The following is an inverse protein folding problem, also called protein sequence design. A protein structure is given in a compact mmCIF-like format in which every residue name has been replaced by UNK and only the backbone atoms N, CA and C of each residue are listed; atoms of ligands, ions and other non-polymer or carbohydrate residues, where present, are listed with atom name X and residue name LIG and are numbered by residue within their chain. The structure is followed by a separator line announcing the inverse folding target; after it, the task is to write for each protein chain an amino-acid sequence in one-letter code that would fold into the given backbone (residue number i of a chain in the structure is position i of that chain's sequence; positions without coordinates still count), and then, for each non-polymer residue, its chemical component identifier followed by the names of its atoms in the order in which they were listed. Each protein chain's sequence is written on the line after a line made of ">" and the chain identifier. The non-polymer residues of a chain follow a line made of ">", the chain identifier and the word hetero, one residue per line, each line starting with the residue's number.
data_IF_506809003186
#
_entry.id   IF_506809003186
#
_cell.length_a   1.000
_cell.length_b   1.000
_cell.length_c   1.000
_cell.angle_alpha   90.00
_cell.angle_beta   90.00
_cell.angle_gamma   90.00
#
_symmetry.space_group_name_H-M   'P 1'
#
loop_
_entity.id
_entity.type
_entity.pdbx_description
1 polymer ?
#
# COMPACT_ATOMS: atom_id res chain seq x y z
N UNK A 1 -26.09 28.82 13.00
CA UNK A 1 -25.24 28.21 11.91
C UNK A 1 -25.09 26.51 11.84
N UNK A 2 -26.19 26.38 11.50
CA UNK A 2 -26.60 25.05 11.52
C UNK A 2 -25.73 24.05 10.25
N UNK A 3 -24.48 23.54 10.73
CA UNK A 3 -23.68 22.88 10.20
C UNK A 3 -24.52 21.36 9.51
N UNK A 4 -25.85 21.68 8.45
CA UNK A 4 -26.23 19.72 8.18
C UNK A 4 -25.07 19.45 7.87
N UNK A 5 -24.94 18.35 8.02
CA UNK A 5 -24.21 17.10 7.57
C UNK A 5 -24.67 16.31 6.77
N UNK A 6 -24.14 16.05 5.21
CA UNK A 6 -24.83 16.04 4.16
C UNK A 6 -24.04 14.09 3.88
N UNK A 7 -25.16 13.36 4.57
CA UNK A 7 -24.91 11.96 4.56
C UNK A 7 -25.87 11.54 6.48
N UNK A 8 -27.25 11.56 5.94
CA UNK A 8 -27.90 11.02 7.33
C UNK A 8 -27.80 9.67 7.68
N UNK A 9 -26.47 8.60 7.12
CA UNK A 9 -26.19 7.75 7.48
C UNK A 9 -24.80 7.25 8.30
N UNK A 10 -24.66 7.46 9.79
CA UNK A 10 -23.66 7.62 10.71
C UNK A 10 -22.74 6.32 10.18
N UNK A 11 -22.84 5.11 10.02
CA UNK A 11 -22.51 4.21 9.43
C UNK A 11 -21.82 4.28 8.25
N UNK A 12 -22.31 5.22 7.23
CA UNK A 12 -22.04 5.41 5.96
C UNK A 12 -20.41 6.81 6.04
N UNK A 13 -20.92 7.27 7.45
CA UNK A 13 -20.14 8.45 7.48
C UNK A 13 -18.62 7.94 8.24
N UNK A 14 -18.41 6.70 8.69
CA UNK A 14 -17.63 6.43 9.47
C UNK A 14 -16.73 5.82 8.60
N UNK A 15 -17.70 4.44 7.70
CA UNK A 15 -16.75 3.86 6.27
C UNK A 15 -16.09 5.05 5.56
N UNK A 16 -16.39 5.94 5.38
CA UNK A 16 -16.08 7.25 4.38
C UNK A 16 -15.12 7.53 4.89
N UNK A 17 -15.22 7.61 6.12
CA UNK A 17 -14.10 8.32 6.63
C UNK A 17 -12.61 7.42 7.59
N UNK A 18 -12.82 6.03 7.09
CA UNK A 18 -12.09 4.75 7.46
C UNK A 18 -10.47 4.96 6.95
N UNK A 19 -9.85 5.80 6.60
CA UNK A 19 -8.34 5.69 6.42
C UNK A 19 -7.89 7.33 7.64
N UNK A 20 -8.57 8.42 7.62
CA UNK A 20 -8.64 9.39 8.12
C UNK A 20 -8.14 8.98 9.62
N UNK A 21 -10.06 8.14 10.04
CA UNK A 21 -10.05 7.43 11.60
C UNK A 21 -8.39 6.82 11.93
N UNK A 22 -8.78 5.50 10.94
CA UNK A 22 -7.18 4.35 11.22
C UNK A 22 -6.21 5.04 11.41
N UNK A 23 -5.83 6.50 10.93
CA UNK A 23 -4.41 7.01 10.82
C UNK A 23 -4.32 8.12 12.15
N UNK A 24 -5.52 8.35 12.14
CA UNK A 24 -5.75 9.63 13.68
C UNK A 24 -6.20 9.55 15.07
N UNK A 25 -6.98 8.21 14.81
CA UNK A 25 -7.95 7.46 15.98
C UNK A 25 -6.80 7.32 16.79
N UNK A 26 -6.41 7.77 17.79
CA UNK A 26 -5.44 7.38 19.41
C UNK A 26 -6.09 7.01 20.18
N UNK A 27 -6.81 5.04 19.90
CA UNK A 27 -7.93 5.23 21.12
C UNK A 27 -6.95 4.78 22.01
N UNK A 28 -7.13 5.69 23.39
CA UNK A 28 -6.83 5.71 24.60
C UNK A 28 -7.73 5.59 25.87
N UNK A 29 -7.29 4.91 27.11
CA UNK A 29 -8.30 4.11 27.85
C UNK A 29 -9.66 5.15 28.25
N UNK A 30 -9.54 6.48 27.73
CA UNK A 30 -10.64 7.11 28.06
C UNK A 30 -11.65 7.10 27.28
N UNK A 31 -11.10 6.77 25.32
CA UNK A 31 -12.08 6.93 24.28
C UNK A 31 -12.64 5.40 24.33
N UNK A 32 -11.90 3.82 24.98
CA UNK A 32 -12.70 2.69 25.25
C UNK A 32 -13.58 2.37 26.77
N UNK A 33 -13.05 3.21 27.20
CA UNK A 33 -14.06 3.48 28.25
C UNK A 33 -15.28 4.26 28.31
N UNK A 34 -15.46 5.21 27.49
CA UNK A 34 -16.94 6.46 26.75
C UNK A 34 -17.51 5.24 25.90
N UNK A 35 -17.08 4.40 25.23
CA UNK A 35 -17.46 3.46 24.23
C UNK A 35 -18.28 2.49 24.90
N UNK A 36 -17.56 1.85 25.76
CA UNK A 36 -18.06 1.21 26.59
C UNK A 36 -19.41 1.00 27.56
N UNK A 37 -19.53 2.68 27.91
CA UNK A 37 -19.88 3.39 28.79
C UNK A 37 -21.35 3.35 28.50
N UNK A 38 -21.03 4.02 27.10
CA UNK A 38 -22.57 4.25 25.87
C UNK A 38 -23.17 2.78 25.10
N UNK A 39 -22.35 1.59 25.73
CA UNK A 39 -22.76 0.31 24.83
C UNK A 39 -22.18 0.29 24.11
N UNK A 40 -21.34 1.04 23.16
CA UNK A 40 -20.92 1.03 21.93
C UNK A 40 -20.35 -0.43 21.72
N UNK A 41 -18.96 -1.01 23.29
CA UNK A 41 -18.71 -2.17 23.66
C UNK A 41 -19.22 -2.95 24.67
N UNK A 42 -18.83 -3.67 24.34
CA UNK A 42 -19.07 -5.11 25.24
C UNK A 42 -17.56 -5.20 26.26
N UNK A 43 -18.17 -5.74 27.52
CA UNK A 43 -16.67 -5.86 28.49
C UNK A 43 -15.86 -6.58 27.91
N UNK A 44 -16.49 -7.68 27.21
CA UNK A 44 -15.19 -8.68 26.57
C UNK A 44 -14.41 -7.50 25.15
N UNK A 45 -14.94 -6.84 24.42
CA UNK A 45 -14.43 -5.78 23.48
C UNK A 45 -13.36 -5.18 24.54
N UNK A 46 -13.80 -4.40 25.11
CA UNK A 46 -13.31 -3.57 25.97
C UNK A 46 -11.82 -4.38 26.56
N UNK A 47 -11.71 -5.34 26.94
CA UNK A 47 -10.40 -5.77 27.02
C UNK A 47 -9.36 -6.18 26.03
N UNK A 48 -10.29 -6.45 24.93
CA UNK A 48 -8.77 -6.49 23.56
C UNK A 48 -8.80 -5.39 23.02
N UNK A 49 -8.94 -4.07 23.82
CA UNK A 49 -8.44 -2.66 23.15
C UNK A 49 -7.48 -2.10 24.35
N UNK A 50 -7.56 -2.72 25.68
CA UNK A 50 -6.20 -2.17 26.52
C UNK A 50 -4.86 -1.67 25.78
N UNK A 51 -4.58 -2.35 24.83
CA UNK A 51 -3.30 -1.68 24.29
C UNK A 51 -3.80 -1.50 22.49
N UNK A 52 -4.13 -0.54 21.94
CA UNK A 52 -4.26 -0.11 20.49
C UNK A 52 -3.35 0.60 20.32
N UNK A 53 -3.25 0.14 19.09
CA UNK A 53 -2.16 0.47 17.82
C UNK A 53 -3.64 0.25 16.81
N UNK A 54 -2.41 0.69 15.52
CA UNK A 54 -3.44 1.28 14.47
C UNK A 54 -4.17 -0.35 13.50
N UNK A 55 -3.60 -1.25 13.99
CA UNK A 55 -4.21 -2.57 13.51
C UNK A 55 -5.59 -2.58 13.94
N UNK A 56 -5.50 -2.61 15.69
CA UNK A 56 -6.42 -2.70 16.17
C UNK A 56 -8.06 -1.51 16.42
N UNK A 57 -6.85 -0.47 16.11
CA UNK A 57 -7.62 0.71 15.61
C UNK A 57 -8.95 0.76 14.55
N UNK A 58 -8.16 0.08 13.09
CA UNK A 58 -9.09 -0.33 11.99
C UNK A 58 -10.40 -1.44 12.16
N UNK A 59 -9.68 -2.30 13.13
CA UNK A 59 -10.73 -3.68 13.85
C UNK A 59 -11.66 -3.21 13.96
N UNK A 60 -11.48 -1.84 15.03
CA UNK A 60 -12.81 -1.26 16.18
C UNK A 60 -13.17 -0.49 15.30
N UNK A 61 -13.08 0.07 14.31
CA UNK A 61 -13.81 0.77 13.69
C UNK A 61 -15.10 -0.21 12.55
N UNK A 62 -14.38 -0.93 12.13
CA UNK A 62 -14.70 -1.71 11.66
C UNK A 62 -16.11 -2.86 12.18
N UNK A 63 -16.12 -3.22 13.48
CA UNK A 63 -16.91 -3.77 14.27
C UNK A 63 -18.17 -2.50 14.83
N UNK A 64 -17.73 -1.84 14.90
CA UNK A 64 -18.57 -0.80 14.97
C UNK A 64 -19.66 -0.44 14.08
N UNK A 65 -19.12 -0.59 12.70
CA UNK A 65 -19.77 -0.44 11.59
C UNK A 65 -21.06 -1.38 11.40
N UNK A 66 -20.28 -2.65 11.78
CA UNK A 66 -21.37 -4.13 11.58
C UNK A 66 -22.34 -3.78 12.73
N UNK A 67 -21.97 -3.62 13.82
CA UNK A 67 -23.07 -3.19 15.18
C UNK A 67 -24.19 -2.54 14.78
N UNK A 68 -24.11 -1.49 13.39
CA UNK A 68 -24.98 -0.88 12.66
C UNK A 68 -25.48 0.39 13.28
N UNK A 69 -26.34 0.66 12.90
CA UNK A 69 -27.41 2.87 13.13
C UNK A 69 -26.77 3.16 14.56
N UNK A 70 -26.97 2.26 15.50
CA UNK A 70 -27.18 2.82 17.09
C UNK A 70 -25.97 2.82 17.69
N UNK A 71 -24.86 1.59 17.42
CA UNK A 71 -23.91 1.77 17.65
C UNK A 71 -22.79 2.77 17.12
N UNK A 72 -23.23 3.26 15.66
CA UNK A 72 -22.37 3.93 14.79
C UNK A 72 -22.60 5.74 15.21
N UNK A 73 -24.28 5.48 15.41
CA UNK A 73 -24.36 7.56 16.31
C UNK A 73 -23.75 7.48 17.11
N UNK A 74 -23.65 6.89 18.29
CA UNK A 74 -22.73 6.61 19.35
C UNK A 74 -21.63 6.69 19.19
N UNK A 75 -21.10 6.46 18.48
CA UNK A 75 -19.85 6.66 18.08
C UNK A 75 -19.51 8.07 17.44
N UNK A 76 -19.89 8.43 16.26
CA UNK A 76 -20.02 9.71 16.08
C UNK A 76 -20.58 10.75 16.93
N UNK A 77 -20.87 10.72 18.43
CA UNK A 77 -21.45 11.27 19.54
C UNK A 77 -20.19 11.77 20.05
N UNK A 78 -19.65 10.64 20.28
CA UNK A 78 -18.23 10.42 21.27
C UNK A 78 -17.14 11.11 20.26
N UNK A 79 -16.93 11.22 19.32
CA UNK A 79 -16.08 11.70 18.06
C UNK A 79 -16.48 13.07 18.04
N UNK A 80 -17.41 13.66 18.58
CA UNK A 80 -17.57 15.17 18.09
C UNK A 80 -17.34 15.78 19.53
N UNK A 81 -17.16 15.00 20.71
CA UNK A 81 -16.34 15.67 22.04
C UNK A 81 -14.77 16.43 21.66
N UNK A 82 -14.80 17.75 21.79
CA UNK A 82 -13.79 18.15 20.95
C UNK A 82 -12.29 17.79 21.45
N UNK A 83 -12.43 17.34 22.74
CA UNK A 83 -11.08 16.03 22.85
C UNK A 83 -10.24 15.29 22.06
N UNK A 84 -11.29 14.65 21.20
CA UNK A 84 -11.33 13.50 20.14
C UNK A 84 -10.70 14.63 18.64
N UNK A 85 -11.51 15.92 18.35
CA UNK A 85 -11.14 16.36 17.34
C UNK A 85 -11.20 15.77 16.16
N UNK A 86 -11.41 14.93 16.19
CA UNK A 86 -11.91 13.76 14.73
C UNK A 86 -12.64 14.17 13.73
N UNK A 87 -13.73 14.93 14.17
CA UNK A 87 -14.96 15.08 13.46
C UNK A 87 -14.57 15.72 12.13
N UNK A 88 -13.31 17.29 12.73
CA UNK A 88 -13.14 18.07 11.41
C UNK A 88 -12.72 17.45 10.04
N UNK A 89 -12.07 15.97 10.35
CA UNK A 89 -11.67 14.87 9.12
C UNK A 89 -12.16 13.89 8.87
N UNK A 90 -13.50 13.71 9.71
CA UNK A 90 -14.58 12.75 9.27
C UNK A 90 -15.24 13.43 7.80
N UNK A 91 -15.74 15.08 8.11
CA UNK A 91 -16.49 15.45 6.92
C UNK A 91 -15.92 15.93 5.35
N UNK A 92 -14.93 15.46 4.99
CA UNK A 92 -14.34 16.07 4.00
C UNK A 92 -13.13 14.40 3.46
N UNK A 93 -14.37 13.23 2.96
CA UNK A 93 -13.48 12.43 2.36
C UNK A 93 -14.08 13.09 1.15
N UNK A 94 -12.23 13.07 0.43
CA UNK A 94 -11.77 13.85 -0.74
C UNK A 94 -13.05 13.00 -1.82
N UNK A 95 -13.79 14.02 -2.27
CA UNK A 95 -14.81 13.44 -3.41
C UNK A 95 -14.39 12.57 -4.41
N UNK A 96 -14.64 11.47 -4.71
CA UNK A 96 -14.51 10.89 -6.08
C UNK A 96 -15.03 11.46 -7.60
N UNK A 97 -13.86 12.41 -7.63
CA UNK A 97 -14.29 12.88 -8.69
C UNK A 97 -14.97 12.47 -10.24
N UNK A 98 -16.11 12.62 -10.50
CA UNK A 98 -16.87 12.07 -12.05
C UNK A 98 -16.36 11.99 -13.03
N UNK A 99 -15.29 12.47 -13.21
CA UNK A 99 -14.90 13.03 -14.94
C UNK A 99 -13.88 11.52 -14.96
N UNK A 100 -13.86 10.73 -14.81
CA UNK A 100 -12.81 9.82 -15.38
C UNK A 100 -13.48 8.46 -16.37
N UNK A 101 -13.12 8.63 -17.21
CA UNK A 101 -13.26 7.34 -17.96
C UNK A 101 -13.39 5.89 -17.12
N UNK A 102 -13.89 4.96 -17.20
CA UNK A 102 -13.55 3.78 -15.95
C UNK A 102 -12.38 2.67 -16.53
N UNK A 103 -11.48 2.77 -15.50
CA UNK A 103 -10.45 2.08 -15.56
C UNK A 103 -10.74 0.47 -16.31
N UNK A 104 -9.83 0.16 -17.50
CA UNK A 104 -10.61 -0.68 -18.00
C UNK A 104 -10.05 -2.31 -17.47
N UNK A 105 -11.23 -3.01 -17.53
CA UNK A 105 -10.67 -4.44 -16.79
C UNK A 105 -9.90 -5.36 -17.43
N UNK A 106 -9.43 -5.31 -18.52
CA UNK A 106 -8.44 -5.41 -19.19
C UNK A 106 -7.06 -5.71 -18.27
N UNK A 107 -6.97 -4.01 -17.69
CA UNK A 107 -5.78 -3.63 -17.43
C UNK A 107 -5.17 -4.43 -16.20
N UNK A 108 -5.92 -5.10 -15.47
CA UNK A 108 -6.05 -5.89 -14.31
C UNK A 108 -5.16 -7.30 -14.57
N UNK A 109 -5.49 -7.05 -16.20
CA UNK A 109 -5.13 -8.96 -16.96
C UNK A 109 -3.69 -8.61 -17.29
N UNK A 110 -3.93 -7.64 -18.18
CA UNK A 110 -2.64 -7.21 -19.01
C UNK A 110 -1.52 -6.69 -18.49
N UNK A 111 -1.72 -5.99 -17.45
CA UNK A 111 -0.84 -5.62 -16.95
C UNK A 111 -0.24 -6.07 -15.14
N UNK A 112 -1.09 -7.50 -14.61
CA UNK A 112 -1.18 -8.38 -13.67
C UNK A 112 0.51 -8.01 -12.66
N UNK A 113 1.51 -8.58 -13.38
CA UNK A 113 2.82 -8.51 -12.73
C UNK A 113 2.97 -6.87 -12.62
N UNK A 114 2.97 -5.90 -13.27
CA UNK A 114 2.68 -4.00 -12.57
C UNK A 114 2.48 -3.97 -11.18
N UNK A 115 1.04 -4.35 -11.00
CA UNK A 115 0.78 -4.29 -9.97
C UNK A 115 0.68 -5.13 -8.69
N UNK A 116 1.43 -6.23 -8.95
CA UNK A 116 1.92 -7.13 -8.39
C UNK A 116 3.07 -6.91 -8.34
N UNK A 117 4.04 -5.68 -8.63
CA UNK A 117 5.25 -5.33 -8.15
C UNK A 117 4.92 -3.87 -7.30
N UNK A 118 3.97 -3.25 -8.10
CA UNK A 118 4.02 -1.78 -7.78
C UNK A 118 2.95 -0.93 -6.19
N UNK A 119 2.05 -2.27 -6.46
CA UNK A 119 0.54 -1.96 -5.38
C UNK A 119 1.42 -2.03 -3.94
N UNK A 120 1.07 -1.18 -3.29
CA UNK A 120 0.88 -1.18 -1.71
C UNK A 120 -0.73 -1.18 -1.19
N UNK A 121 -0.34 -2.66 -0.94
CA UNK A 121 -1.92 -3.91 -0.86
C UNK A 121 -2.68 -3.09 0.35
N UNK A 122 -2.00 -2.66 1.49
CA UNK A 122 -2.34 -2.46 2.58
C UNK A 122 -3.45 -1.50 2.81
N UNK A 123 -2.23 -0.23 1.95
CA UNK A 123 -3.06 1.16 2.03
C UNK A 123 -4.25 0.87 1.04
N UNK A 124 -4.01 0.19 -0.14
CA UNK A 124 -4.91 0.11 -1.24
C UNK A 124 -6.50 -0.62 -0.76
N UNK A 125 -6.07 -1.52 -0.04
CA UNK A 125 -7.54 -2.02 0.91
C UNK A 125 -7.87 -1.32 1.57
N UNK A 126 -7.33 -0.68 2.24
CA UNK A 126 -8.06 0.21 3.49
C UNK A 126 -9.10 1.52 2.77
N UNK A 127 -8.41 1.82 1.66
CA UNK A 127 -9.55 2.99 0.83
C UNK A 127 -10.26 2.26 -0.23
N UNK A 128 -9.97 0.80 -0.81
CA UNK A 128 -10.97 0.16 -1.52
C UNK A 128 -12.27 -0.22 -0.34
N UNK A 129 -11.97 -0.29 1.22
CA UNK A 129 -12.87 -0.21 2.16
C UNK A 129 -13.55 0.89 2.17
N UNK A 130 -12.80 1.57 2.58
CA UNK A 130 -13.49 2.97 2.35
C UNK A 130 -14.51 3.99 1.42
N UNK A 131 -14.08 3.23 0.68
CA UNK A 131 -15.38 3.35 -0.87
C UNK A 131 -16.23 2.50 -1.13
N UNK A 132 -15.86 1.44 -0.02
CA UNK A 132 -17.26 0.42 -0.66
C UNK A 132 -17.41 -0.49 -1.86
N UNK A 133 -15.69 -0.55 -1.90
CA UNK A 133 -15.64 -1.76 -3.48
C UNK A 133 -15.28 -3.22 -2.72
N UNK A 134 -14.78 -3.10 -1.16
CA UNK A 134 -14.62 -4.07 -0.63
C UNK A 134 -15.44 -4.13 0.78
N UNK A 135 -16.11 -5.14 0.86
CA UNK A 135 -16.87 -5.36 2.36
C UNK A 135 -15.54 -5.31 3.72
N UNK A 136 -15.88 -5.77 4.71
CA UNK A 136 -15.54 -5.69 5.92
C UNK A 136 -14.84 -7.50 5.42
N UNK A 137 -15.24 -8.71 5.02
CA UNK A 137 -14.70 -9.89 5.15
C UNK A 137 -13.48 -9.65 3.82
N UNK A 138 -13.96 -9.16 2.68
CA UNK A 138 -12.38 -8.64 1.76
C UNK A 138 -11.37 -8.44 2.39
N UNK A 139 -11.80 -7.45 2.96
CA UNK A 139 -10.70 -6.43 3.73
C UNK A 139 -9.52 -7.16 4.76
N UNK A 140 -10.88 -8.13 5.67
CA UNK A 140 -10.13 -9.07 6.78
C UNK A 140 -9.43 -10.05 6.14
N UNK A 141 -9.99 -10.43 5.11
CA UNK A 141 -8.65 -11.95 4.48
C UNK A 141 -7.08 -10.45 3.52
N UNK A 142 -7.85 -9.92 2.99
CA UNK A 142 -6.48 -9.23 2.60
C UNK A 142 -5.37 -8.71 4.32
N UNK A 143 -5.93 -8.45 4.99
CA UNK A 143 -5.03 -7.87 5.87
C UNK A 143 -4.58 -9.17 7.12
N UNK A 144 -5.24 -10.29 7.13
CA UNK A 144 -4.85 -11.41 8.01
C UNK A 144 -3.02 -12.02 6.94
N UNK A 145 -2.98 -11.71 5.59
CA UNK A 145 -2.03 -12.14 4.56
C UNK A 145 -0.71 -11.50 5.50
N UNK A 146 0.15 -12.17 5.11
CA UNK A 146 1.63 -11.86 5.53
C UNK A 146 2.74 -10.68 4.18
N UNK A 147 1.95 -11.68 3.56
CA UNK A 147 2.94 -11.10 2.40
C UNK A 147 2.33 -10.17 1.27
N UNK A 148 3.30 -9.10 1.19
CA UNK A 148 2.71 -8.44 0.63
C UNK A 148 2.13 -8.72 -1.27
N UNK A 149 3.36 -9.53 -1.65
CA UNK A 149 2.80 -10.42 -3.24
C UNK A 149 1.53 -11.28 -3.12
N UNK A 150 1.07 -11.56 -1.79
CA UNK A 150 -0.26 -12.41 -1.75
C UNK A 150 -1.58 -11.50 -1.57
N UNK A 151 -1.64 -10.10 -1.16
CA UNK A 151 -2.19 -9.18 -0.50
C UNK A 151 -2.46 -8.28 -2.02
N UNK A 152 -1.17 -8.56 -2.35
CA UNK A 152 -1.64 -7.74 -3.87
C UNK A 152 -2.36 -8.13 -4.77
N UNK A 153 -2.19 -9.94 -4.78
CA UNK A 153 -2.57 -10.98 -5.57
C UNK A 153 -4.35 -11.36 -5.48
N UNK A 154 -5.05 -11.12 -4.33
CA UNK A 154 -5.86 -11.14 -3.50
C UNK A 154 -6.70 -9.66 -4.06
N UNK A 155 -6.28 -8.81 -4.00
CA UNK A 155 -6.70 -7.58 -4.46
C UNK A 155 -7.02 -7.72 -6.09
N UNK A 156 -6.02 -7.65 -6.30
CA UNK A 156 -6.69 -7.95 -8.16
C UNK A 156 -7.59 -9.29 -8.60
N UNK A 157 -7.49 -10.21 -7.50
CA UNK A 157 -8.31 -11.55 -7.39
C UNK A 157 -9.87 -10.50 -7.63
N UNK A 158 -9.99 -10.15 -6.06
CA UNK A 158 -10.70 -9.50 -5.83
C UNK A 158 -11.92 -8.00 -6.64
N UNK A 159 -10.76 -7.49 -7.27
CA UNK A 159 -11.28 -6.63 -8.53
C UNK A 159 -11.85 -7.27 -9.69
N UNK A 160 -10.92 -8.50 -9.95
CA UNK A 160 -11.62 -8.94 -11.36
C UNK A 160 -13.49 -9.54 -11.16
N UNK A 161 -13.97 -9.31 -10.28
CA UNK A 161 -15.01 -9.72 -10.32
C UNK A 161 -16.00 -8.62 -10.26
N UNK A 162 -15.38 -7.06 -10.06
CA UNK A 162 -16.08 -5.69 -9.70
C UNK A 162 -16.59 -5.59 -10.92
N UNK A 163 -18.07 -4.83 -10.68
CA UNK A 163 -18.53 -3.61 -11.57
C UNK A 163 -17.61 -2.77 -12.43
N UNK A 164 -17.68 -2.20 -13.55
CA UNK A 164 -17.03 -0.99 -13.89
C UNK A 164 -17.03 0.78 -13.08
N UNK A 165 -18.04 0.37 -12.20
CA UNK A 165 -18.24 1.57 -10.99
C UNK A 165 -16.74 1.32 -9.97
N UNK A 166 -16.56 0.12 -9.81
CA UNK A 166 -16.10 -0.26 -8.47
C UNK A 166 -14.53 0.10 -9.23
N UNK A 167 -14.34 -0.02 -10.47
CA UNK A 167 -13.09 -0.18 -11.78
C UNK A 167 -12.80 1.36 -11.31
N UNK A 168 -14.06 2.15 -11.75
CA UNK A 168 -13.56 3.48 -12.17
C UNK A 168 -12.94 4.39 -10.36
N UNK A 169 -13.52 3.81 -9.38
CA UNK A 169 -13.18 3.76 -7.78
C UNK A 169 -11.80 3.28 -7.92
N UNK A 170 -11.14 2.16 -8.04
CA UNK A 170 -10.10 1.50 -8.06
C UNK A 170 -8.77 2.57 -8.57
N UNK A 171 -9.12 3.11 -9.79
CA UNK A 171 -8.25 3.70 -10.07
C UNK A 171 -7.83 4.94 -9.54
N UNK A 172 -9.74 6.12 -9.07
CA UNK A 172 -9.12 7.23 -7.71
C UNK A 172 -8.59 6.60 -6.72
N UNK A 173 -8.62 5.30 -6.35
CA UNK A 173 -7.95 5.12 -4.91
C UNK A 173 -6.21 5.11 -5.59
N UNK A 174 -5.99 4.30 -6.24
CA UNK A 174 -4.18 4.29 -6.99
C UNK A 174 -4.00 5.96 -6.37
N UNK A 175 -5.28 6.76 -6.94
CA UNK A 175 -4.21 8.56 -6.83
C UNK A 175 -4.64 8.96 -5.60
N UNK A 176 -5.93 8.71 -4.84
CA UNK A 176 -5.62 9.21 -3.43
C UNK A 176 -4.21 8.23 -2.10
N UNK A 177 -4.21 7.18 -3.04
CA UNK A 177 -2.93 6.28 -2.14
C UNK A 177 -1.88 6.88 -2.79
N UNK A 178 -1.63 7.83 -3.09
CA UNK A 178 -0.55 8.29 -3.55
C UNK A 178 0.31 7.60 -4.82
N UNK A 179 -0.67 6.62 -5.41
CA UNK A 179 0.28 5.56 -6.21
C UNK A 179 -0.06 5.57 -7.86
N UNK A 180 -0.77 6.76 -8.13
CA UNK A 180 -1.47 7.63 -9.69
C UNK A 180 0.07 6.82 -10.68
N UNK A 181 1.48 7.09 -10.08
CA UNK A 181 2.61 6.51 -11.54
C UNK A 181 2.66 5.29 -11.43
N UNK A 182 1.50 4.40 -10.76
CA UNK A 182 1.22 3.38 -11.75
C UNK A 182 0.36 3.65 -12.81
N UNK A 183 -0.68 4.70 -13.09
CA UNK A 183 -1.45 5.13 -14.18
C UNK A 183 -1.00 5.21 -15.37
N UNK A 184 0.57 6.25 -14.89
CA UNK A 184 1.30 7.04 -16.23
C UNK A 184 2.24 5.30 -16.48
N UNK A 185 2.64 4.42 -15.72
CA UNK A 185 3.05 3.53 -15.88
C UNK A 185 2.34 2.63 -17.18
N UNK A 186 0.99 2.59 -16.56
CA UNK A 186 0.05 1.46 -17.98
C UNK A 186 -0.20 2.44 -19.02
N UNK A 187 -0.37 3.71 -18.91
CA UNK A 187 -0.41 4.62 -20.21
C UNK A 187 1.04 4.55 -21.33
N UNK A 188 2.14 4.39 -20.75
CA UNK A 188 3.34 4.30 -21.20
C UNK A 188 3.86 3.36 -21.77
N UNK A 189 2.62 1.77 -21.10
CA UNK A 189 2.89 0.68 -21.81
C UNK A 189 1.44 0.25 -22.21
N UNK A 190 1.02 1.18 -22.52
CA UNK A 190 -0.28 0.93 -23.72
C UNK A 190 0.54 1.62 -25.05
N UNK A 191 0.77 0.70 -25.95
CA UNK A 191 1.71 0.71 -26.87
C UNK A 191 2.87 0.06 -27.16
N UNK A 192 3.19 -0.51 -25.93
CA UNK A 192 4.59 -1.10 -26.10
C UNK A 192 4.35 -2.85 -25.61
N UNK A 193 4.51 -3.84 -26.66
CA UNK A 193 4.81 -5.04 -26.57
C UNK A 193 5.41 -5.38 -25.26
N UNK A 194 6.59 -5.49 -25.10
CA UNK A 194 7.61 -5.58 -24.39
C UNK A 194 8.16 -4.88 -23.32
N UNK A 195 8.39 -4.96 -22.09
CA UNK A 195 9.55 -4.04 -21.68
C UNK A 195 10.89 -3.23 -22.15
N UNK A 196 11.35 -2.75 -22.52
CA UNK A 196 12.76 -2.22 -23.04
C UNK A 196 13.99 -3.31 -22.26
N UNK A 197 14.78 -3.68 -22.51
CA UNK A 197 16.33 -3.91 -21.25
C UNK A 197 16.41 -3.30 -20.56
N UNK A 198 16.30 -2.44 -20.27
CA UNK A 198 16.39 -0.94 -19.64
C UNK A 198 15.29 -1.17 -18.28
N UNK A 199 14.03 -1.15 -18.25
CA UNK A 199 13.13 -1.50 -17.38
C UNK A 199 13.36 -2.82 -17.03
N UNK A 200 13.68 -4.19 -17.67
CA UNK A 200 13.82 -5.19 -17.39
C UNK A 200 15.01 -4.87 -16.48
N UNK A 201 16.11 -4.85 -16.39
CA UNK A 201 17.04 -4.87 -15.59
C UNK A 201 16.77 -4.37 -13.97
N UNK A 202 16.25 -2.89 -14.51
CA UNK A 202 15.66 -2.40 -13.27
C UNK A 202 14.63 -3.24 -12.64
N UNK A 203 13.70 -3.76 -12.68
CA UNK A 203 12.71 -4.66 -12.58
C UNK A 203 13.67 -5.53 -12.18
N UNK A 204 14.19 -6.51 -12.15
CA UNK A 204 14.92 -7.80 -11.86
C UNK A 204 15.70 -7.26 -10.70
N UNK A 205 16.53 -6.60 -10.26
CA UNK A 205 16.54 -5.52 -8.65
C UNK A 205 15.70 -5.08 -7.81
N UNK A 206 14.25 -4.30 -8.49
CA UNK A 206 13.11 -4.61 -7.61
C UNK A 206 12.57 -5.71 -7.17
N UNK A 207 12.66 -6.42 -7.86
CA UNK A 207 11.95 -7.85 -7.34
C UNK A 207 12.86 -8.45 -6.08
N UNK A 208 14.22 -8.37 -6.35
CA UNK A 208 15.48 -8.94 -5.52
C UNK A 208 15.93 -8.12 -4.65
N UNK A 209 15.08 -6.58 -4.38
CA UNK A 209 15.82 -5.40 -3.68
C UNK A 209 16.53 -6.34 -2.40
N UNK A 210 15.58 -7.05 -1.26
CA UNK A 210 15.90 -7.20 -0.22
C UNK A 210 17.24 -8.55 -0.40
N UNK A 211 17.20 -9.26 -0.97
CA UNK A 211 18.21 -10.04 -1.31
C UNK A 211 19.40 -9.63 -1.97
N UNK A 212 19.66 -8.55 -3.05
CA UNK A 212 20.86 -8.02 -3.21
C UNK A 212 21.28 -7.20 -2.29
N UNK A 213 20.42 -6.67 -1.65
CA UNK A 213 21.20 -5.61 -0.58
C UNK A 213 21.60 -6.73 0.85
N UNK A 214 21.20 -8.15 0.88
CA UNK A 214 21.98 -8.92 1.84
C UNK A 214 23.13 -9.57 1.26
N UNK A 215 23.78 -10.06 0.07
CA UNK A 215 24.15 -10.65 -0.48
C UNK A 215 25.64 -9.84 -1.11
N UNK A 216 25.07 -8.71 -1.75
CA UNK A 216 26.17 -7.52 -2.35
C UNK A 216 27.17 -7.27 -1.20
N UNK A 217 28.71 -7.83 -1.41
CA UNK A 217 29.68 -7.08 -0.82
C UNK A 217 29.69 -5.32 -0.83
N UNK A 218 29.44 -4.39 0.16
CA UNK A 218 29.15 -2.90 0.32
C UNK A 218 30.31 -2.35 -0.77
N UNK A 219 31.66 -2.51 0.07
CA UNK A 219 32.84 -1.87 -0.48
C UNK A 219 33.51 -1.86 -1.91
N UNK A 220 32.96 -3.58 -2.45
CA UNK A 220 33.56 -3.93 -3.62
C UNK A 220 32.81 -2.93 -4.57
N UNK A 221 31.42 -3.32 -4.30
CA UNK A 221 30.18 -2.67 -5.49
C UNK A 221 30.78 -1.23 -5.14
N UNK A 222 30.55 -0.34 -4.02
CA UNK A 222 30.82 0.83 -4.30
C UNK A 222 32.02 1.30 -5.06
N UNK A 223 33.29 0.73 -4.54
CA UNK A 223 34.56 0.89 -5.34
C UNK A 223 34.13 0.67 -7.07
N UNK A 224 33.55 -0.89 -7.37
CA UNK A 224 33.15 -0.71 -8.68
C UNK A 224 32.58 0.33 -9.37
N UNK A 225 31.41 0.61 -8.54
CA UNK A 225 30.50 1.06 -9.39
C UNK A 225 31.23 3.06 -9.19
N UNK A 226 32.38 3.39 -8.12
CA UNK A 226 32.85 4.86 -8.64
C UNK A 226 33.59 4.89 -9.76
N UNK A 227 34.63 3.67 -9.81
CA UNK A 227 35.88 3.07 -10.95
C UNK A 227 34.64 3.51 -12.22
N UNK A 228 34.06 3.01 -12.03
CA UNK A 228 32.96 3.09 -13.63
C UNK A 228 31.53 4.39 -13.74
N UNK A 229 32.37 5.52 -12.93
CA UNK A 229 31.81 6.68 -13.00
C UNK A 229 30.33 6.79 -12.99
N UNK A 230 29.63 5.66 -12.43
CA UNK A 230 28.31 5.91 -12.22
C UNK A 230 28.11 6.61 -10.49
N UNK A 231 28.93 6.56 -10.00
CA UNK A 231 28.94 7.22 -8.37
C UNK A 231 29.73 8.23 -7.88
N UNK A 232 29.88 8.89 -7.37
CA UNK A 232 31.19 9.96 -7.53
C UNK A 232 32.11 9.64 -5.90
N UNK A 233 33.36 9.52 -5.95
CA UNK A 233 34.56 9.05 -4.97
C UNK A 233 34.32 9.97 -3.52
N UNK A 234 33.08 11.00 -3.80
CA UNK A 234 32.99 11.58 -2.48
C UNK A 234 31.80 11.39 -1.07
N UNK A 235 31.50 9.93 -2.10
CA UNK A 235 29.96 9.40 -0.99
C UNK A 235 31.26 8.32 0.08
N UNK A 236 31.05 8.81 1.26
CA UNK A 236 31.38 8.64 2.66
C UNK A 236 30.37 7.71 3.05
N UNK A 237 30.26 6.42 2.25
CA UNK A 237 29.35 4.98 2.60
C UNK A 237 30.06 4.24 3.84
N UNK A 238 29.90 3.73 5.20
CA UNK A 238 29.96 3.50 6.33
C UNK A 238 29.41 1.75 5.78
N UNK A 239 30.05 0.72 5.12
CA UNK A 239 29.32 -0.71 5.01
C UNK A 239 27.85 -1.40 6.61
N UNK A 240 26.51 -0.26 6.16
CA UNK A 240 25.39 -0.63 7.00
C UNK A 240 24.34 -1.38 6.00
N UNK A 241 23.72 -1.83 6.58
CA UNK A 241 22.30 -2.70 6.04
C UNK A 241 21.49 -1.17 5.51
N UNK A 242 21.35 -0.43 6.24
CA UNK A 242 20.38 1.24 5.85
C UNK A 242 21.12 1.59 4.14
N UNK A 243 22.64 1.45 4.17
CA UNK A 243 23.33 1.86 3.13
C UNK A 243 23.81 1.54 2.26
N UNK A 244 23.89 -0.09 2.24
CA UNK A 244 23.15 -1.26 1.29
C UNK A 244 21.94 -1.07 0.37
N UNK A 245 21.25 -1.04 1.24
CA UNK A 245 19.57 -0.39 1.00
C UNK A 245 19.82 0.61 0.01
N UNK A 246 20.41 1.58 0.25
CA UNK A 246 20.72 3.54 -0.35
C UNK A 246 21.47 2.87 -1.73
N UNK A 247 22.38 2.09 -1.61
CA UNK A 247 23.50 2.13 -2.46
C UNK A 247 22.17 1.55 -4.15
N UNK A 248 21.47 0.27 -3.38
CA UNK A 248 20.52 -0.59 -4.68
C UNK A 248 19.31 0.44 -4.93
N UNK A 249 19.06 1.49 -4.43
CA UNK A 249 17.98 2.55 -4.50
C UNK A 249 18.79 3.18 -5.53
N UNK A 250 19.57 3.97 -5.25
CA UNK A 250 20.62 4.85 -5.80
C UNK A 250 20.82 4.75 -7.31
N UNK A 251 21.29 3.06 -6.83
CA UNK A 251 21.53 2.05 -8.47
C UNK A 251 20.40 2.73 -9.36
N UNK A 252 19.16 1.87 -8.93
CA UNK A 252 17.96 2.11 -9.52
C UNK A 252 17.43 3.41 -10.04
N UNK A 253 17.55 4.79 -9.12
CA UNK A 253 17.62 5.79 -9.90
C UNK A 253 18.40 6.29 -10.76
N UNK A 254 19.72 6.12 -10.80
CA UNK A 254 20.97 6.34 -11.91
C UNK A 254 20.54 5.10 -12.88
N UNK A 255 19.60 5.16 -13.28
CA UNK A 255 19.34 3.91 -14.86
C UNK A 255 19.95 2.55 -14.67
N UNK A 256 19.74 2.09 -15.92
CA UNK A 256 19.82 0.96 -16.33
C UNK A 256 21.83 0.68 -16.66
N UNK A 257 22.42 1.13 -17.08
CA UNK A 257 23.60 0.90 -16.17
C UNK A 257 24.13 0.83 -14.66
N UNK A 258 23.89 1.40 -13.97
CA UNK A 258 23.64 1.55 -12.85
C UNK A 258 23.89 0.17 -11.94
N UNK A 259 22.31 -0.41 -13.07
CA UNK A 259 21.81 -1.40 -12.63
C UNK A 259 22.26 -2.98 -13.31
N UNK A 260 22.76 -2.26 -14.22
CA UNK A 260 23.78 -3.76 -14.81
C UNK A 260 24.97 -3.78 -14.25
N UNK A 261 25.55 -2.79 -13.87
CA UNK A 261 26.81 -3.31 -13.05
C UNK A 261 26.90 -3.76 -11.53
N UNK A 262 25.45 -3.35 -11.07
CA UNK A 262 25.24 -3.91 -9.73
C UNK A 262 25.26 -5.35 -9.69
N UNK A 263 24.67 -6.09 -11.02
CA UNK A 263 23.61 -7.36 -10.99
C UNK A 263 25.20 -8.01 -11.42
N UNK A 264 26.49 -7.48 -12.37
CA UNK A 264 27.78 -7.84 -12.90
C UNK A 264 28.32 -7.93 -11.47
N UNK A 265 28.85 -6.70 -10.58
CA UNK A 265 28.74 -7.23 -9.29
C UNK A 265 28.65 -8.57 -8.16
N UNK A 266 27.40 -8.53 -8.39
CA UNK A 266 26.70 -9.74 -7.63
C UNK A 266 27.36 -10.86 -8.36
N UNK A 267 27.16 -10.94 -9.65
CA UNK A 267 27.48 -12.41 -10.46
C UNK A 267 29.23 -12.45 -10.23
N UNK A 268 29.99 -11.55 -10.10
CA UNK A 268 31.54 -12.01 -9.73
C UNK A 268 31.68 -12.10 -8.25
N UNK A 269 31.10 -11.17 -7.82
CA UNK A 269 31.14 -11.57 -5.72
C UNK A 269 30.52 -12.77 -5.71
N UNK A 270 29.88 -13.39 -6.22
CA UNK A 270 28.34 -14.78 -5.39
C UNK A 270 27.61 -15.28 -6.55
N UNK A 271 28.26 -15.72 -7.36
CA UNK A 271 27.58 -16.51 -8.73
C UNK A 271 26.21 -17.10 -8.52
N UNK A 272 25.99 -17.82 -7.25
CA UNK A 272 24.88 -18.50 -7.15
C UNK A 272 24.09 -17.71 -6.20
N UNK A 273 24.19 -16.30 -5.65
CA UNK A 273 23.31 -15.62 -5.23
C UNK A 273 22.83 -14.82 -6.56
N UNK A 274 23.79 -14.09 -7.86
CA UNK A 274 23.04 -14.00 -9.01
C UNK A 274 22.07 -15.18 -9.53
N UNK A 275 22.28 -16.13 -9.65
CA UNK A 275 21.97 -17.27 -10.21
C UNK A 275 20.10 -17.72 -9.92
N UNK A 276 20.55 -17.00 -8.62
CA UNK A 276 19.10 -16.94 -7.63
C UNK A 276 18.11 -15.98 -7.83
N UNK A 277 19.03 -14.97 -8.31
CA UNK A 277 17.87 -12.94 -8.47
C UNK A 277 17.51 -13.77 -9.80
N UNK A 278 18.74 -14.07 -11.26
CA UNK A 278 17.98 -14.32 -12.47
C UNK A 278 16.58 -15.57 -11.86
N UNK A 279 16.61 -16.65 -11.47
CA UNK A 279 15.44 -17.54 -11.19
C UNK A 279 14.83 -16.94 -10.83
N UNK A 280 14.52 -16.18 -9.86
CA UNK A 280 13.52 -15.37 -8.91
C UNK A 280 12.87 -14.34 -9.98
N UNK A 281 13.71 -13.88 -10.69
CA UNK A 281 12.81 -12.90 -12.26
C UNK A 281 12.36 -13.64 -12.82
N UNK A 282 12.48 -14.99 -13.09
CA UNK A 282 11.98 -15.78 -14.50
C UNK A 282 11.05 -16.02 -14.14
N UNK A 283 10.85 -16.70 -12.67
CA UNK A 283 9.88 -17.10 -12.21
C UNK A 283 8.75 -16.56 -12.03
N UNK A 284 8.95 -15.24 -11.81
CA UNK A 284 8.01 -13.93 -11.58
C UNK A 284 7.21 -13.53 -13.39
N UNK A 285 8.59 -13.75 -14.54
CA UNK A 285 7.76 -13.45 -15.62
C UNK A 285 6.98 -14.64 -15.73
N UNK A 286 6.46 -15.66 -15.39
CA UNK A 286 5.90 -17.10 -15.75
C UNK A 286 4.70 -17.02 -15.35
N UNK A 287 4.61 -16.33 -13.94
CA UNK A 287 3.40 -16.47 -13.34
C UNK A 287 2.33 -15.16 -14.36
N UNK A 288 1.79 -15.54 -14.99
CA UNK A 288 1.56 -14.70 -16.43
C UNK A 288 0.01 -14.88 -16.72
#
# INVERSE_FOLDING_TARGET
>A
MEGVCPTGDPCLLIRLSFVPLKENLIPNTTLIDELYASSVLSAKEKADYTNVDNIKCGKLIKEIVQKGRNACEKFVSILDKAEYGCLQKMRHPTPLEDDGDSFPKEHLKKYRTLFLEELEPTKTADYLYQYSVFDKNIHDEIEKESSRLHKAQLILHHLSDKSPRCLKIFGQVLIHSKQDFIITMLHEREGRNSLTPKEQCERCIRINFRYIREMLHFDITLDTLIQEGIFEARQEFKATTVNRGKLVKESIKKGPRACDSLLRCLESQLKEAYDKVVKTFNDRQTVG
#
